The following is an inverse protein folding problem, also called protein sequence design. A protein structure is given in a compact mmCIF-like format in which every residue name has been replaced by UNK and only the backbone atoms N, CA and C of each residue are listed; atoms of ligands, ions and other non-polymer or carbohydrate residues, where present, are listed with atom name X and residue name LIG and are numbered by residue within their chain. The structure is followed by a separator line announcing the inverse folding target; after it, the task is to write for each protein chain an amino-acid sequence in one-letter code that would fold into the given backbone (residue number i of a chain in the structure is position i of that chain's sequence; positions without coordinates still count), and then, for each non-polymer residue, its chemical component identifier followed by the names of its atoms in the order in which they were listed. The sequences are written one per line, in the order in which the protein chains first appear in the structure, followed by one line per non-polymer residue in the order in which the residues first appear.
data_IF_560744132597
#
_entry.id   IF_560744132597
#
_cell.length_a   1.000
_cell.length_b   1.000
_cell.length_c   1.000
_cell.angle_alpha   90.00
_cell.angle_beta   90.00
_cell.angle_gamma   90.00
#
_symmetry.space_group_name_H-M   'P 1'
#
loop_
_entity.id
_entity.type
_entity.pdbx_description
1 polymer ?
#
# COMPACT_ATOMS: atom_id res chain seq x y z
N UNK A 1 -29.53 12.70 36.85
CA UNK A 1 -27.94 12.13 36.42
C UNK A 1 -27.46 13.24 35.72
N UNK A 2 -26.56 13.72 36.63
CA UNK A 2 -25.86 15.09 36.16
C UNK A 2 -24.96 15.03 35.07
N UNK A 3 -24.95 15.54 34.49
CA UNK A 3 -24.27 16.15 32.96
C UNK A 3 -23.06 16.80 33.36
N UNK A 4 -21.64 16.39 33.66
CA UNK A 4 -20.47 16.90 33.96
C UNK A 4 -20.29 17.41 32.55
N UNK A 5 -20.32 18.81 32.24
CA UNK A 5 -19.41 19.65 30.75
C UNK A 5 -18.13 20.40 31.72
N UNK A 6 -17.16 19.81 30.86
CA UNK A 6 -15.63 20.79 31.15
C UNK A 6 -16.02 21.63 30.09
N UNK A 7 -16.00 22.55 30.20
CA UNK A 7 -15.85 23.76 29.02
C UNK A 7 -14.39 24.68 29.79
N UNK A 8 -13.30 25.13 28.53
CA UNK A 8 -12.31 25.70 28.22
C UNK A 8 -12.83 27.08 28.81
N UNK A 9 -12.87 28.31 29.44
CA UNK A 9 -12.64 29.23 29.16
C UNK A 9 -12.41 30.33 30.20
N UNK A 10 -11.88 30.88 31.14
CA UNK A 10 -11.38 32.00 32.19
C UNK A 10 -11.51 31.47 33.12
N UNK A 11 -10.60 30.75 34.00
CA UNK A 11 -9.89 30.95 35.04
C UNK A 11 -8.82 29.78 35.33
N UNK A 12 -7.26 30.62 34.87
CA UNK A 12 -6.12 29.86 34.95
C UNK A 12 -5.94 27.94 35.32
N UNK A 13 -5.88 27.16 34.71
CA UNK A 13 -5.01 26.03 35.14
C UNK A 13 -4.19 25.82 34.15
N UNK A 14 -3.14 26.23 35.05
CA UNK A 14 -1.67 26.47 34.84
C UNK A 14 -1.01 25.31 35.79
N UNK A 15 -1.66 24.10 36.60
CA UNK A 15 -1.21 22.67 36.48
C UNK A 15 -2.52 22.07 36.77
N UNK A 16 -2.53 20.78 35.49
CA UNK A 16 -2.76 19.26 35.78
C UNK A 16 -4.07 19.58 36.12
N UNK A 17 -5.47 18.72 35.31
CA UNK A 17 -6.43 18.61 36.08
C UNK A 17 -6.18 16.90 36.86
N UNK A 18 -5.53 16.86 37.74
CA UNK A 18 -5.86 15.74 38.83
C UNK A 18 -7.50 15.34 39.02
N UNK A 19 -7.79 14.37 38.18
CA UNK A 19 -9.27 13.53 38.16
C UNK A 19 -8.77 12.67 39.58
N UNK A 20 -9.42 13.98 40.55
CA UNK A 20 -9.25 12.83 42.08
C UNK A 20 -10.04 11.96 42.48
N UNK A 21 -11.44 12.04 41.67
CA UNK A 21 -12.35 10.95 42.02
C UNK A 21 -11.67 9.38 40.74
N UNK A 22 -11.47 8.72 41.89
CA UNK A 22 -11.32 7.03 40.93
C UNK A 22 -12.22 6.88 40.22
N UNK A 23 -13.67 7.35 40.78
CA UNK A 23 -14.96 6.78 39.92
C UNK A 23 -15.84 8.00 39.79
N UNK A 24 -16.70 8.17 38.66
CA UNK A 24 -17.51 9.36 38.05
C UNK A 24 -18.74 8.33 37.90
N UNK A 25 -20.40 8.63 38.67
CA UNK A 25 -21.10 8.26 37.66
C UNK A 25 -22.20 8.88 37.66
N UNK A 26 -22.16 8.83 36.04
CA UNK A 26 -23.03 9.52 34.97
C UNK A 26 -22.10 9.59 33.34
N UNK A 27 -22.58 10.21 32.97
CA UNK A 27 -22.26 10.42 31.77
C UNK A 27 -21.05 12.13 31.65
N UNK A 28 -20.21 11.65 30.71
CA UNK A 28 -18.78 12.93 30.81
C UNK A 28 -18.44 13.60 29.46
N UNK A 29 -18.13 14.55 29.13
CA UNK A 29 -17.99 15.32 27.97
C UNK A 29 -16.65 15.76 28.24
N UNK A 30 -15.47 15.84 27.45
CA UNK A 30 -14.16 16.41 27.33
C UNK A 30 -14.45 17.12 26.41
N UNK A 31 -14.83 18.50 26.49
CA UNK A 31 -14.13 19.77 25.34
C UNK A 31 -12.61 20.02 25.74
N UNK A 32 -11.26 19.79 25.06
CA UNK A 32 -10.29 20.32 25.16
C UNK A 32 -9.59 20.53 24.16
N UNK A 33 -9.30 22.31 24.42
CA UNK A 33 -8.48 22.89 23.15
C UNK A 33 -7.40 23.08 23.36
N UNK A 34 -6.45 22.65 24.48
CA UNK A 34 -4.93 22.62 24.89
C UNK A 34 -4.47 21.89 23.66
N UNK A 35 -2.93 22.27 22.96
CA UNK A 35 -2.31 21.20 22.39
C UNK A 35 -1.69 19.89 22.97
N UNK A 36 -1.29 20.51 24.22
CA UNK A 36 -0.85 19.31 25.68
C UNK A 36 -1.32 18.23 25.59
N UNK A 37 -0.97 17.05 25.39
CA UNK A 37 -1.64 15.75 25.58
C UNK A 37 -2.31 15.82 26.84
N UNK A 38 -3.73 14.96 26.40
CA UNK A 38 -4.82 14.71 27.53
C UNK A 38 -4.55 13.51 28.19
N UNK A 39 -3.90 13.49 29.11
CA UNK A 39 -4.00 11.83 29.93
C UNK A 39 -5.18 11.97 30.93
N UNK A 40 -5.80 10.37 30.38
CA UNK A 40 -6.99 9.92 31.10
C UNK A 40 -5.87 8.65 31.89
N UNK A 41 -5.75 8.80 33.11
CA UNK A 41 -5.37 8.77 34.14
C UNK A 41 -5.82 6.76 34.19
N UNK A 42 -4.69 5.67 34.74
CA UNK A 42 -5.04 4.60 34.83
C UNK A 42 -5.89 4.49 36.54
N UNK A 43 -6.84 3.78 36.59
CA UNK A 43 -8.08 3.96 37.59
C UNK A 43 -9.37 5.03 37.48
N UNK A 44 -8.95 5.45 37.01
CA UNK A 44 -10.53 6.40 36.44
C UNK A 44 -11.68 5.20 36.13
N UNK A 45 -12.53 5.32 36.60
CA UNK A 45 -13.74 4.41 36.24
C UNK A 45 -14.65 5.65 35.44
N UNK A 46 -15.61 5.15 34.97
CA UNK A 46 -16.91 5.96 34.45
C UNK A 46 -18.19 5.11 34.43
N UNK A 47 -19.06 5.26 34.83
CA UNK A 47 -20.35 4.53 35.08
C UNK A 47 -21.43 5.34 34.78
N UNK A 48 -20.82 5.10 32.78
CA UNK A 48 -21.78 6.04 32.21
C UNK A 48 -20.93 6.00 30.60
N UNK A 49 -21.28 7.12 29.68
CA UNK A 49 -20.63 7.02 28.24
C UNK A 49 -19.25 8.47 28.80
N UNK A 50 -18.15 8.07 27.78
CA UNK A 50 -17.64 9.75 27.78
C UNK A 50 -17.72 9.95 26.18
N UNK A 51 -17.68 11.18 26.09
CA UNK A 51 -17.76 11.79 24.93
C UNK A 51 -15.88 12.76 24.76
N UNK A 52 -15.39 12.42 24.03
CA UNK A 52 -13.54 13.70 23.90
C UNK A 52 -13.74 14.25 22.47
N UNK A 53 -13.74 15.60 22.63
CA UNK A 53 -13.26 16.22 21.80
C UNK A 53 -11.90 17.22 21.93
N UNK A 54 -11.09 16.95 21.69
CA UNK A 54 -9.64 17.46 21.41
C UNK A 54 -9.00 17.55 20.41
N UNK A 55 -9.36 18.14 19.28
CA UNK A 55 -8.70 18.74 18.27
C UNK A 55 -6.83 18.68 17.88
N UNK A 56 -6.63 19.20 19.06
CA UNK A 56 -5.26 19.94 19.37
C UNK A 56 -4.54 19.03 20.16
N UNK A 57 -4.98 17.89 20.65
CA UNK A 57 -4.34 17.38 21.71
C UNK A 57 -4.01 15.56 20.92
N UNK A 58 -2.99 14.80 21.71
CA UNK A 58 -3.39 13.61 21.66
C UNK A 58 -3.97 13.26 23.27
N UNK A 59 -4.82 11.85 22.70
CA UNK A 59 -5.28 11.37 23.82
C UNK A 59 -4.53 10.22 24.39
N UNK A 60 -4.52 10.44 25.65
CA UNK A 60 -3.93 8.65 26.39
C UNK A 60 -5.01 8.62 27.15
N UNK A 61 -5.89 7.08 26.74
CA UNK A 61 -6.72 7.23 27.46
C UNK A 61 -6.25 5.90 28.37
N UNK A 62 -6.54 5.45 29.82
CA UNK A 62 -6.38 4.35 30.73
C UNK A 62 -7.61 4.44 31.22
N UNK A 63 -8.19 5.43 31.18
CA UNK A 63 -9.67 5.21 32.22
C UNK A 63 -10.70 3.85 31.53
N UNK A 64 -11.31 3.57 32.53
CA UNK A 64 -12.03 2.29 32.50
C UNK A 64 -13.99 2.92 32.22
N UNK A 65 -14.03 2.36 31.07
CA UNK A 65 -15.72 3.51 30.98
C UNK A 65 -16.65 2.31 30.61
N UNK A 66 -17.84 1.78 31.27
CA UNK A 66 -19.32 1.30 31.40
C UNK A 66 -19.90 1.22 30.28
N UNK A 67 -20.07 2.19 29.84
CA UNK A 67 -20.42 3.22 28.43
C UNK A 67 -19.46 2.67 27.38
N UNK A 68 -20.44 3.62 26.22
CA UNK A 68 -19.79 3.67 24.99
C UNK A 68 -18.32 5.15 24.94
N UNK A 69 -17.18 5.46 24.64
CA UNK A 69 -16.28 6.35 24.61
C UNK A 69 -16.54 6.70 23.29
N UNK A 70 -16.96 7.97 23.01
CA UNK A 70 -17.10 8.53 21.37
C UNK A 70 -16.10 9.58 21.26
N UNK A 71 -15.37 9.31 20.52
CA UNK A 71 -13.99 10.01 20.40
C UNK A 71 -14.48 11.04 18.65
N UNK A 72 -15.06 12.36 19.16
CA UNK A 72 -15.21 13.38 18.16
C UNK A 72 -14.15 13.97 17.37
N UNK A 73 -13.07 15.07 17.84
CA UNK A 73 -11.65 14.95 17.40
C UNK A 73 -11.02 14.67 17.96
N UNK A 74 -9.39 14.63 17.38
CA UNK A 74 -8.01 14.47 17.80
C UNK A 74 -7.16 15.40 17.15
N UNK A 75 -5.78 15.73 18.10
CA UNK A 75 -4.75 16.16 17.16
C UNK A 75 -4.39 15.18 15.93
N UNK A 76 -3.80 16.25 14.79
CA UNK A 76 -3.04 15.10 13.55
C UNK A 76 -2.43 14.08 13.77
N UNK A 77 -2.68 13.31 14.60
CA UNK A 77 -2.47 12.01 14.98
C UNK A 77 -2.60 10.70 15.99
N UNK A 78 -3.41 10.70 16.74
CA UNK A 78 -3.50 9.99 17.54
C UNK A 78 -4.83 10.35 19.01
N UNK A 79 -5.66 9.10 18.81
CA UNK A 79 -6.18 8.79 20.42
C UNK A 79 -5.47 7.15 20.35
N UNK A 80 -4.87 6.94 21.46
CA UNK A 80 -3.90 5.83 22.41
C UNK A 80 -5.14 5.34 23.51
N UNK A 81 -5.93 4.30 22.86
CA UNK A 81 -6.61 3.13 24.22
C UNK A 81 -5.57 2.11 24.31
N UNK A 82 -5.31 2.43 25.69
CA UNK A 82 -4.42 1.61 26.64
C UNK A 82 -5.07 0.51 27.47
N UNK A 83 -6.83 0.26 27.18
CA UNK A 83 -7.84 -0.29 28.11
C UNK A 83 -8.44 -0.99 26.98
N UNK A 84 -8.51 -2.88 27.47
CA UNK A 84 -9.23 -3.30 26.58
C UNK A 84 -10.30 -3.89 26.64
N UNK A 85 -11.10 -2.96 27.73
CA UNK A 85 -12.80 -3.49 28.09
C UNK A 85 -13.52 -2.18 27.66
N UNK A 86 -12.87 -1.57 26.78
CA UNK A 86 -13.38 0.52 26.35
C UNK A 86 -14.32 -0.20 25.42
N UNK A 87 -15.41 0.03 25.33
CA UNK A 87 -16.43 0.22 23.67
C UNK A 87 -15.66 1.77 22.98
N UNK A 88 -15.79 1.30 21.84
CA UNK A 88 -15.08 3.23 21.28
C UNK A 88 -15.95 3.14 19.82
N UNK A 89 -16.35 4.31 19.89
CA UNK A 89 -17.08 4.97 18.48
C UNK A 89 -15.83 5.96 18.26
N UNK A 90 -15.63 5.56 16.89
CA UNK A 90 -14.35 6.38 16.24
C UNK A 90 -15.31 7.34 15.39
N UNK A 91 -15.11 9.16 15.47
CA UNK A 91 -15.81 9.73 14.41
C UNK A 91 -14.51 10.60 13.55
N UNK A 92 -13.28 10.80 14.53
CA UNK A 92 -12.27 11.58 13.86
C UNK A 92 -11.88 11.88 12.50
N UNK A 93 -12.54 12.16 11.46
CA UNK A 93 -11.96 11.88 10.06
C UNK A 93 -10.76 12.19 9.68
N UNK A 94 -9.96 11.25 9.46
CA UNK A 94 -9.03 10.93 8.94
C UNK A 94 -7.61 11.17 10.13
N UNK A 95 -8.10 10.74 10.89
CA UNK A 95 -6.97 10.71 12.24
C UNK A 95 -6.43 9.22 12.58
N UNK A 96 -6.11 9.32 13.42
CA UNK A 96 -5.68 7.42 14.02
C UNK A 96 -6.18 7.20 15.35
N UNK A 97 -6.25 5.90 15.41
CA UNK A 97 -6.93 5.22 16.67
C UNK A 97 -5.63 4.17 16.57
N UNK A 98 -4.98 4.54 17.65
CA UNK A 98 -4.29 3.26 18.08
C UNK A 98 -4.53 2.18 19.40
N UNK A 99 -4.51 0.91 19.38
CA UNK A 99 -5.23 -0.04 20.28
C UNK A 99 -4.01 -0.64 20.65
N UNK A 100 -3.78 -0.73 21.64
CA UNK A 100 -2.61 -1.27 22.31
C UNK A 100 -2.51 -2.77 22.74
N UNK A 101 -3.79 -2.85 22.68
CA UNK A 101 -4.10 -4.58 23.04
C UNK A 101 -4.83 -4.92 22.22
N UNK A 102 -6.29 -4.24 22.39
CA UNK A 102 -7.83 -4.93 22.22
C UNK A 102 -8.40 -3.71 22.21
N UNK A 103 -9.85 -4.24 22.47
CA UNK A 103 -11.49 -3.30 22.49
C UNK A 103 -12.28 -4.23 22.82
N UNK A 104 -13.36 -4.29 23.46
CA UNK A 104 -14.50 -4.95 23.58
C UNK A 104 -15.42 -4.93 22.55
N UNK A 105 -15.85 -3.36 22.25
CA UNK A 105 -16.47 -3.16 20.77
C UNK A 105 -15.93 -1.91 19.86
N UNK A 106 -15.49 -1.92 18.85
CA UNK A 106 -15.22 -0.98 17.80
C UNK A 106 -16.38 -0.59 16.54
N UNK A 107 -16.98 0.67 16.84
CA UNK A 107 -17.39 0.84 15.27
C UNK A 107 -16.44 1.74 14.91
N UNK A 108 -16.44 2.48 13.51
CA UNK A 108 -15.99 3.51 12.89
C UNK A 108 -16.92 4.14 11.86
N UNK A 109 -16.73 5.04 12.05
CA UNK A 109 -18.07 6.23 11.28
C UNK A 109 -17.51 7.19 10.54
N UNK A 110 -16.36 7.24 10.41
CA UNK A 110 -15.59 8.23 9.65
C UNK A 110 -14.04 7.53 9.52
N UNK A 111 -13.41 8.06 8.09
CA UNK A 111 -12.72 7.56 7.66
C UNK A 111 -11.35 7.92 8.55
N UNK A 112 -10.49 6.54 8.95
CA UNK A 112 -9.21 6.29 9.83
C UNK A 112 -7.92 5.56 9.74
N UNK A 113 -7.00 5.88 10.66
CA UNK A 113 -6.42 4.47 10.62
C UNK A 113 -6.24 4.02 11.64
N UNK A 114 -6.37 2.57 11.63
CA UNK A 114 -6.28 2.08 13.30
C UNK A 114 -5.05 1.42 13.13
N UNK A 115 -4.46 1.62 14.40
CA UNK A 115 -2.99 0.64 14.38
C UNK A 115 -3.16 -0.25 15.38
N UNK A 116 -2.95 -1.44 15.54
CA UNK A 116 -3.17 -2.14 16.32
C UNK A 116 -2.35 -3.66 16.68
N UNK A 117 -1.71 -4.15 17.21
CA UNK A 117 -0.83 -5.11 17.55
C UNK A 117 -1.64 -6.55 17.20
N UNK A 118 -2.83 -6.48 17.34
CA UNK A 118 -3.94 -8.04 17.42
C UNK A 118 -5.10 -7.58 16.58
N UNK A 119 -5.79 -8.57 16.34
CA UNK A 119 -6.72 -8.90 15.48
C UNK A 119 -7.91 -8.07 16.43
N UNK A 120 -8.73 -7.09 15.94
CA UNK A 120 -9.89 -6.30 16.45
C UNK A 120 -11.20 -5.73 15.54
N UNK A 121 -12.18 -6.62 16.39
CA UNK A 121 -13.55 -6.93 15.70
C UNK A 121 -14.10 -5.33 15.30
N UNK A 122 -14.73 -4.53 14.34
CA UNK A 122 -14.93 -3.31 14.70
C UNK A 122 -16.42 -3.68 13.53
N UNK A 123 -17.26 -2.27 13.71
CA UNK A 123 -17.88 -2.39 12.63
C UNK A 123 -17.91 -0.94 12.18
N UNK A 124 -17.55 -0.87 10.27
CA UNK A 124 -17.05 0.16 9.84
C UNK A 124 -18.30 0.57 9.22
N UNK A 125 -18.51 1.23 9.08
CA UNK A 125 -20.24 2.28 8.17
C UNK A 125 -19.14 2.08 7.37
N UNK A 126 -20.95 2.09 5.98
CA UNK A 126 -21.15 1.94 4.80
C UNK A 126 -19.98 3.29 4.39
N UNK A 127 -19.32 2.96 3.00
CA UNK A 127 -18.62 4.06 2.48
C UNK A 127 -17.05 4.80 3.29
N UNK A 128 -16.91 3.84 4.58
CA UNK A 128 -15.75 4.22 5.36
C UNK A 128 -14.65 3.61 5.39
N UNK A 129 -13.60 4.28 4.54
CA UNK A 129 -12.39 3.56 4.47
C UNK A 129 -11.54 3.31 5.59
N UNK A 130 -11.04 2.14 6.07
CA UNK A 130 -9.94 1.80 7.55
C UNK A 130 -8.72 1.48 6.64
N UNK A 131 -7.69 1.83 7.29
CA UNK A 131 -6.42 1.86 7.05
C UNK A 131 -6.04 0.84 8.22
N UNK A 132 -5.72 0.16 8.39
CA UNK A 132 -5.26 -0.97 9.06
C UNK A 132 -3.62 -1.68 9.56
N UNK A 133 -3.20 -0.87 10.08
CA UNK A 133 -1.32 -1.19 10.59
C UNK A 133 -1.01 -2.29 11.64
N UNK A 134 -0.18 -2.98 11.21
CA UNK A 134 0.60 -3.76 12.66
C UNK A 134 1.31 -2.93 13.77
N UNK A 135 1.40 -1.84 13.21
CA UNK A 135 2.57 -0.64 13.64
C UNK A 135 2.47 1.04 13.00
N UNK A 136 3.38 1.95 14.03
CA UNK A 136 2.97 3.32 13.02
C UNK A 136 4.42 3.34 11.94
N UNK A 137 5.05 2.51 11.71
CA UNK A 137 6.00 2.51 10.50
C UNK A 137 5.43 1.67 9.49
N UNK A 138 4.23 0.86 8.98
CA UNK A 138 3.81 0.40 8.55
C UNK A 138 3.34 2.14 7.63
N UNK A 139 4.05 1.54 6.54
CA UNK A 139 3.47 2.73 5.30
C UNK A 139 2.03 1.94 4.70
N UNK A 140 0.77 3.24 4.22
CA UNK A 140 -0.46 3.09 3.97
C UNK A 140 -0.37 2.07 2.89
N UNK A 141 0.30 1.69 2.17
CA UNK A 141 0.46 0.88 0.81
C UNK A 141 0.63 -0.85 1.09
N UNK A 142 1.49 -0.68 2.33
CA UNK A 142 1.53 -2.28 2.88
C UNK A 142 0.42 -2.20 3.91
N UNK A 143 -0.47 -1.49 4.28
CA UNK A 143 -1.51 -1.93 5.09
C UNK A 143 -2.68 -1.92 4.65
N UNK A 144 -3.55 -2.46 5.40
CA UNK A 144 -4.73 -3.73 5.03
C UNK A 144 -5.88 -2.33 4.76
N UNK A 145 -6.52 -2.45 3.85
CA UNK A 145 -7.71 -1.05 3.34
C UNK A 145 -8.66 -2.36 3.76
N UNK A 146 -9.78 -1.59 4.47
CA UNK A 146 -11.24 -2.39 4.77
C UNK A 146 -12.08 -1.01 4.56
N UNK A 147 -13.19 -1.40 3.23
CA UNK A 147 -13.86 -0.50 3.28
C UNK A 147 -15.82 -1.17 3.79
N UNK A 148 -16.20 -0.33 4.60
CA UNK A 148 -17.59 -0.36 4.81
C UNK A 148 -18.44 -0.31 4.21
N UNK A 149 -19.34 -1.41 4.48
CA UNK A 149 -20.74 -1.69 4.11
C UNK A 149 -21.86 -1.20 4.94
N UNK A 150 -23.05 -1.59 4.23
CA UNK A 150 -24.39 -1.03 4.75
C UNK A 150 -24.37 -2.10 6.02
N UNK A 151 -23.43 -3.26 5.78
CA UNK A 151 -24.09 -4.56 7.16
C UNK A 151 -23.28 -3.88 8.69
N UNK A 152 -24.18 -4.43 9.61
CA UNK A 152 -23.80 -3.62 10.92
C UNK A 152 -22.85 -5.19 11.77
N UNK A 153 -22.69 -5.97 10.90
CA UNK A 153 -22.00 -7.36 11.43
C UNK A 153 -20.25 -6.56 11.78
N UNK A 154 -20.00 -6.99 12.68
CA UNK A 154 -18.29 -6.75 13.10
C UNK A 154 -17.50 -7.39 11.99
N UNK A 155 -16.68 -6.86 11.44
CA UNK A 155 -15.27 -7.41 10.55
C UNK A 155 -14.15 -7.17 10.99
N UNK A 156 -13.01 -8.04 10.81
CA UNK A 156 -12.08 -8.33 11.68
C UNK A 156 -11.23 -7.28 10.75
N UNK A 157 -10.24 -6.26 11.80
CA UNK A 157 -9.61 -5.50 11.63
C UNK A 157 -7.88 -6.24 11.77
N UNK A 158 -7.77 -6.88 10.77
CA UNK A 158 -6.61 -7.68 10.95
C UNK A 158 -5.09 -7.46 10.34
N UNK A 159 -4.35 -6.87 11.33
CA UNK A 159 -3.14 -5.94 10.94
C UNK A 159 -1.85 -6.70 10.23
N UNK A 160 -2.11 -7.67 9.98
CA UNK A 160 -1.34 -8.56 9.35
C UNK A 160 -0.83 -7.39 7.51
N UNK A 161 0.54 -7.37 7.53
CA UNK A 161 0.94 -6.50 6.36
C UNK A 161 0.69 -7.54 5.03
N UNK A 162 0.15 -6.84 4.00
CA UNK A 162 -0.17 -7.15 2.48
C UNK A 162 1.57 -7.51 1.91
N UNK A 163 1.31 -9.25 1.88
CA UNK A 163 2.56 -9.30 1.25
C UNK A 163 2.86 -8.55 -0.21
N UNK A 164 4.44 -8.09 0.04
CA UNK A 164 5.05 -7.07 -0.90
C UNK A 164 4.70 -7.92 -2.40
N UNK A 165 4.08 -7.58 -3.55
CA UNK A 165 4.48 -7.60 -4.36
C UNK A 165 6.29 -8.22 -5.26
N UNK A 166 6.18 -9.19 -5.50
CA UNK A 166 7.42 -9.45 -5.59
C UNK A 166 7.96 -9.67 -7.07
N UNK A 167 8.63 -8.27 -7.34
CA UNK A 167 8.60 -7.97 -9.30
C UNK A 167 10.03 -8.57 -9.74
N UNK A 168 10.79 -9.26 -8.58
CA UNK A 168 12.40 -9.44 -9.12
C UNK A 168 12.16 -10.11 -10.55
N UNK A 169 11.50 -11.84 -10.38
CA UNK A 169 11.32 -12.54 -12.12
C UNK A 169 10.91 -11.72 -13.37
N UNK A 170 10.42 -10.41 -13.15
CA UNK A 170 9.59 -10.12 -13.89
C UNK A 170 11.07 -8.71 -14.77
N UNK A 171 11.23 -8.27 -13.94
CA UNK A 171 12.75 -7.35 -13.93
C UNK A 171 13.54 -7.96 -14.43
N UNK A 172 14.18 -9.21 -14.03
CA UNK A 172 15.29 -10.01 -14.79
C UNK A 172 14.80 -10.50 -15.95
N UNK A 173 13.90 -10.61 -16.38
CA UNK A 173 13.15 -11.11 -17.53
C UNK A 173 13.65 -10.30 -18.82
N UNK A 174 13.06 -8.61 -18.40
CA UNK A 174 12.98 -7.98 -19.01
C UNK A 174 14.46 -7.64 -19.39
N UNK A 175 15.14 -7.87 -18.46
CA UNK A 175 17.20 -7.00 -18.92
C UNK A 175 17.67 -8.62 -19.45
N UNK A 176 16.97 -9.59 -19.21
CA UNK A 176 17.38 -10.65 -20.31
C UNK A 176 16.94 -10.53 -21.83
N UNK A 177 16.15 -9.99 -22.23
CA UNK A 177 16.17 -9.70 -23.74
C UNK A 177 17.14 -9.27 -24.53
N UNK A 178 17.04 -9.92 -25.53
CA UNK A 178 18.53 -10.21 -26.71
C UNK A 178 17.28 -10.13 -27.52
N UNK A 179 18.08 -8.77 -28.26
CA UNK A 179 17.98 -8.90 -30.24
C UNK A 179 18.78 -9.22 -31.03
N UNK A 180 18.46 -9.68 -32.43
CA UNK A 180 19.17 -9.83 -33.56
C UNK A 180 19.36 -9.11 -34.60
N UNK A 181 19.87 -8.76 -35.71
CA UNK A 181 19.89 -8.03 -36.26
C UNK A 181 18.85 -8.22 -37.61
N UNK A 182 18.50 -6.62 -37.85
CA UNK A 182 17.11 -6.67 -38.52
C UNK A 182 17.22 -6.97 -39.77
N UNK A 183 16.45 -7.80 -40.69
CA UNK A 183 17.06 -7.60 -42.31
C UNK A 183 15.55 -8.24 -42.99
N UNK A 184 15.58 -7.54 -44.22
CA UNK A 184 13.91 -7.67 -45.14
C UNK A 184 14.32 -9.06 -45.90
N UNK A 185 15.26 -9.87 -45.64
CA UNK A 185 15.13 -11.60 -46.53
C UNK A 185 16.69 -12.27 -46.11
N UNK A 186 17.72 -11.45 -45.17
CA UNK A 186 18.84 -12.10 -44.79
C UNK A 186 20.03 -12.27 -45.72
N UNK A 187 20.07 -11.35 -46.75
CA UNK A 187 20.69 -11.23 -47.93
C UNK A 187 22.08 -10.32 -47.82
N UNK A 188 22.09 -9.96 -46.08
CA UNK A 188 23.42 -8.70 -45.91
C UNK A 188 23.73 -9.74 -44.50
N UNK A 189 22.84 -10.59 -43.98
CA UNK A 189 23.68 -11.04 -42.82
C UNK A 189 24.44 -12.48 -43.00
N UNK A 190 25.11 -12.77 -42.62
CA UNK A 190 26.35 -13.99 -42.55
C UNK A 190 25.26 -14.94 -41.83
N UNK A 191 25.94 -16.08 -42.72
CA UNK A 191 25.18 -17.43 -43.03
C UNK A 191 25.52 -17.91 -41.22
N UNK A 192 26.31 -17.46 -40.59
CA UNK A 192 26.97 -18.16 -38.72
C UNK A 192 25.71 -16.90 -38.34
N UNK A 193 25.12 -16.22 -38.51
CA UNK A 193 24.61 -15.31 -37.85
C UNK A 193 22.52 -14.91 -38.06
N UNK A 194 22.07 -15.00 -37.09
CA UNK A 194 20.47 -15.09 -37.27
C UNK A 194 20.08 -13.40 -36.93
N UNK A 195 18.69 -13.14 -38.11
CA UNK A 195 18.37 -12.12 -38.04
C UNK A 195 16.98 -12.44 -38.16
N UNK A 196 15.97 -11.41 -37.69
CA UNK A 196 14.72 -11.34 -38.08
C UNK A 196 14.35 -10.00 -38.54
N UNK A 197 12.75 -9.95 -38.65
CA UNK A 197 11.91 -8.80 -39.34
C UNK A 197 11.57 -7.96 -38.16
N UNK A 198 11.63 -6.28 -39.11
CA UNK A 198 11.57 -5.47 -37.85
C UNK A 198 9.63 -5.34 -37.36
N UNK A 199 9.03 -6.37 -37.81
CA UNK A 199 8.13 -6.43 -37.56
C UNK A 199 7.86 -7.41 -36.14
N UNK A 200 8.38 -8.31 -36.01
CA UNK A 200 8.77 -8.98 -35.17
C UNK A 200 9.63 -8.57 -34.00
N UNK A 201 10.75 -7.66 -33.93
CA UNK A 201 11.51 -7.41 -33.13
C UNK A 201 10.23 -5.99 -32.31
N UNK A 202 9.54 -4.88 -33.16
CA UNK A 202 8.68 -4.41 -32.55
C UNK A 202 7.95 -4.85 -31.80
N UNK A 203 7.13 -6.24 -32.26
CA UNK A 203 6.05 -7.11 -31.22
C UNK A 203 6.73 -7.19 -29.89
N UNK A 204 7.90 -7.40 -29.98
CA UNK A 204 8.67 -7.89 -28.74
C UNK A 204 9.30 -6.35 -28.00
N UNK A 205 9.78 -5.52 -28.73
CA UNK A 205 9.70 -4.93 -28.24
C UNK A 205 8.38 -3.84 -27.00
N UNK A 206 7.31 -3.75 -27.74
CA UNK A 206 5.92 -3.54 -27.11
C UNK A 206 5.92 -4.92 -25.91
N UNK A 207 6.42 -5.86 -26.40
CA UNK A 207 6.22 -6.61 -25.23
C UNK A 207 6.94 -6.25 -23.64
N UNK A 208 8.40 -5.73 -23.92
CA UNK A 208 9.28 -5.21 -23.03
C UNK A 208 8.57 -3.85 -22.34
N UNK A 209 8.10 -3.24 -23.09
CA UNK A 209 7.39 -1.88 -22.52
C UNK A 209 5.94 -1.75 -21.88
N UNK A 210 5.57 -3.07 -21.99
CA UNK A 210 4.00 -3.30 -21.22
C UNK A 210 4.53 -3.75 -19.84
N UNK A 211 5.26 -4.82 -20.12
CA UNK A 211 6.08 -5.52 -18.89
C UNK A 211 6.85 -4.45 -17.84
N UNK A 212 7.70 -3.62 -18.49
CA UNK A 212 8.20 -2.38 -17.73
C UNK A 212 7.07 -1.93 -16.96
N UNK A 213 5.91 -1.03 -17.70
CA UNK A 213 4.97 -0.62 -17.18
C UNK A 213 4.39 -1.23 -16.11
N UNK A 214 4.47 -2.70 -15.51
CA UNK A 214 3.95 -3.29 -14.64
C UNK A 214 4.88 -2.83 -13.78
N UNK A 215 6.38 -3.22 -14.10
CA UNK A 215 6.93 -2.88 -12.98
C UNK A 215 7.38 -1.58 -12.22
N UNK A 216 7.03 -0.55 -12.81
CA UNK A 216 6.76 0.80 -12.43
C UNK A 216 5.61 1.08 -11.63
N UNK A 217 4.47 0.31 -12.03
CA UNK A 217 3.37 0.72 -11.21
C UNK A 217 3.40 0.43 -10.00
N UNK A 218 3.26 1.47 -9.44
CA UNK A 218 3.75 1.37 -7.43
C UNK A 218 2.79 0.11 -6.80
N UNK A 219 1.57 0.14 -7.32
CA UNK A 219 0.43 -0.99 -7.09
C UNK A 219 -0.09 -1.73 -7.64
N UNK A 220 1.16 -2.09 -8.21
CA UNK A 220 0.83 -3.45 -9.11
C UNK A 220 0.56 -4.34 -8.15
N UNK A 221 -0.64 -5.84 -8.87
CA UNK A 221 -0.65 -6.57 -8.05
C UNK A 221 0.37 -8.01 -8.32
N UNK A 222 -0.02 -8.84 -7.35
CA UNK A 222 0.71 -10.41 -8.04
C UNK A 222 0.49 -10.70 -9.61
N UNK A 223 -1.00 -10.72 -9.49
CA UNK A 223 -1.02 -11.13 -10.67
C UNK A 223 -1.00 -10.70 -11.82
N UNK A 224 -1.18 -9.02 -11.73
CA UNK A 224 -0.62 -8.07 -12.60
C UNK A 224 0.90 -8.72 -13.38
N UNK A 225 1.52 -8.81 -11.98
CA UNK A 225 3.08 -9.31 -12.42
C UNK A 225 3.06 -10.53 -13.38
N UNK A 226 2.44 -11.24 -12.67
CA UNK A 226 2.81 -13.11 -13.66
C UNK A 226 2.03 -13.06 -14.53
N UNK A 227 0.83 -12.48 -14.98
CA UNK A 227 0.66 -12.11 -16.14
C UNK A 227 1.38 -11.51 -17.57
N UNK A 228 2.45 -10.50 -17.02
CA UNK A 228 3.23 -9.50 -17.29
C UNK A 228 4.23 -10.13 -17.93
N UNK A 229 4.48 -10.95 -16.71
CA UNK A 229 5.77 -12.16 -16.94
C UNK A 229 5.58 -13.57 -18.47
N UNK A 230 4.37 -13.90 -18.18
CA UNK A 230 3.91 -14.37 -18.82
C UNK A 230 3.84 -14.35 -20.31
N UNK A 231 3.25 -13.24 -20.07
CA UNK A 231 3.28 -12.16 -22.12
C UNK A 231 4.22 -12.07 -22.42
N UNK A 232 5.41 -11.75 -21.45
CA UNK A 232 6.65 -11.49 -21.80
C UNK A 232 7.58 -12.52 -22.45
N UNK A 233 7.74 -13.56 -21.87
CA UNK A 233 7.79 -15.01 -21.80
C UNK A 233 7.17 -15.43 -23.73
N UNK A 234 5.93 -15.45 -23.88
CA UNK A 234 5.22 -15.14 -25.10
C UNK A 234 5.81 -15.05 -26.35
N UNK A 235 6.07 -13.23 -26.02
CA UNK A 235 7.05 -12.70 -26.87
C UNK A 235 7.98 -13.13 -27.52
N UNK A 236 9.25 -13.48 -26.20
CA UNK A 236 9.96 -13.78 -26.59
C UNK A 236 10.44 -15.31 -27.40
N UNK A 237 9.27 -16.17 -26.96
CA UNK A 237 9.11 -17.15 -27.97
C UNK A 237 8.50 -17.50 -29.37
N UNK A 238 8.34 -16.51 -29.97
CA UNK A 238 7.43 -15.89 -30.91
C UNK A 238 8.71 -14.65 -31.62
N UNK A 239 9.12 -14.30 -30.90
CA UNK A 239 10.90 -13.38 -31.59
C UNK A 239 11.71 -14.23 -31.91
N UNK A 240 12.23 -15.23 -30.99
CA UNK A 240 12.92 -16.56 -31.29
C UNK A 240 12.57 -17.34 -32.49
N UNK A 241 11.36 -17.82 -32.55
CA UNK A 241 10.85 -18.71 -33.75
C UNK A 241 10.76 -17.86 -34.53
N UNK A 242 10.77 -16.32 -34.66
CA UNK A 242 11.05 -15.19 -35.98
C UNK A 242 12.30 -15.52 -36.77
N UNK A 243 12.90 -15.92 -35.77
CA UNK A 243 14.27 -15.60 -36.39
C UNK A 243 14.88 -16.62 -37.22
N UNK A 244 15.54 -16.39 -38.62
CA UNK A 244 16.04 -17.30 -39.83
C UNK A 244 17.86 -17.00 -39.90
N UNK A 245 18.44 -18.17 -40.24
CA UNK A 245 19.56 -18.12 -40.49
C UNK A 245 19.74 -16.69 -41.80
N UNK A 246 21.01 -16.17 -41.40
CA UNK A 246 21.73 -14.87 -43.17
C UNK A 246 21.99 -15.88 -44.25
N UNK A 247 21.88 -15.30 -45.35
CA UNK A 247 22.19 -15.82 -46.87
C UNK A 247 22.99 -15.04 -47.58
N UNK A 248 23.99 -14.33 -46.76
CA UNK A 248 24.97 -13.35 -47.51
C UNK A 248 25.84 -14.30 -48.06
N UNK A 249 25.92 -14.00 -49.89
CA UNK A 249 27.15 -14.74 -50.46
C UNK A 249 28.31 -14.86 -50.23
N UNK A 250 29.31 -15.56 -50.07
CA UNK A 250 30.54 -15.95 -49.93
C UNK A 250 31.14 -14.77 -51.27
N UNK A 251 32.02 -13.97 -50.52
CA UNK A 251 33.07 -13.36 -51.70
C UNK A 251 33.87 -14.11 -52.43
N UNK A 252 33.14 -14.58 -53.87
CA UNK A 252 34.51 -15.64 -54.62
C UNK A 252 35.47 -14.30 -54.79
N UNK A 253 36.72 -14.30 -54.94
CA UNK A 253 37.98 -13.70 -55.36
C UNK A 253 37.40 -13.57 -56.66
N UNK A 254 37.56 -12.29 -57.05
CA UNK A 254 37.71 -12.01 -58.44
C UNK A 254 39.16 -12.43 -59.15
N UNK A 255 38.56 -13.88 -59.72
CA UNK A 255 39.79 -13.76 -60.49
C UNK A 255 40.53 -12.95 -61.06
N UNK A 256 41.21 -12.35 -61.49
CA UNK A 256 41.71 -11.34 -62.48
C UNK A 256 42.45 -12.09 -63.86
N UNK A 257 41.59 -12.74 -64.65
CA UNK A 257 42.10 -12.74 -65.99
C UNK A 257 43.20 -12.39 -66.90
N UNK A 258 43.28 -11.09 -66.42
CA UNK A 258 44.04 -10.18 -67.66
C UNK A 258 45.56 -10.60 -67.74
N UNK A 259 46.00 -11.63 -66.79
CA UNK A 259 47.11 -12.13 -67.17
C UNK A 259 47.03 -13.57 -67.71
N UNK A 260 46.24 -14.04 -67.71
CA UNK A 260 46.30 -15.29 -68.00
C UNK A 260 45.49 -14.55 -69.79
N UNK A 261 44.88 -13.86 -70.14
CA UNK A 261 44.60 -13.49 -71.68
C UNK A 261 46.00 -12.65 -71.99
N UNK A 262 46.83 -12.41 -71.67
CA UNK A 262 48.15 -11.38 -72.50
C UNK A 262 49.07 -12.66 -72.67
N UNK A 263 49.16 -14.19 -71.65
CA UNK A 263 49.58 -15.20 -71.66
C UNK A 263 49.21 -16.13 -73.08
N UNK A 264 47.78 -16.06 -73.47
CA UNK A 264 47.91 -16.67 -74.28
C UNK A 264 48.25 -16.08 -76.02
N UNK A 265 48.29 -14.49 -75.88
CA UNK A 265 48.34 -13.98 -76.52
C UNK A 265 49.63 -13.74 -77.21
N UNK A 266 50.45 -14.13 -76.23
CA UNK A 266 52.23 -13.97 -76.67
C UNK A 266 52.73 -15.24 -77.15
#
# INVERSE_FOLDING_TARGET
MENYTLKAGINNIAKQVNIVASEITGDVTIEYTSEADLNLPAGLKITGNLTVNAPKATVNNNATVTGTITIKDVKAGTWNELVSANKLVFEAAGKTLKINDTVAALTINANATVITPKTVNAVVKKDVTVIVKADATVSDDKAVKIVGTESEEPVKLDPKETPEVNKTALTEAIAAVKYVKVSTDGSDVEKTEKWTTQEAKTALENAVKVAQAVVDKAEATQEEVDNAKTTLAEAISAYTEAQKDGTKPEETPEVNKTALTEAIAA
#
